data_IF_122355109355
#
_entry.id   IF_122355109355
#
_cell.length_a   1.000
_cell.length_b   1.000
_cell.length_c   1.000
_cell.angle_alpha   90.00
_cell.angle_beta   90.00
_cell.angle_gamma   90.00
#
_symmetry.space_group_name_H-M   'P 1'
#
loop_
_entity.id
_entity.type
_entity.pdbx_description
1 polymer ?
#
# COMPACT_ATOMS: atom_id res chain seq x y z
N UNK A 1 16.35 24.05 -30.80
CA UNK A 1 15.96 23.72 -29.81
C UNK A 1 14.94 22.81 -29.90
N UNK A 2 14.78 21.42 -29.16
CA UNK A 2 13.67 20.69 -30.04
C UNK A 2 12.96 21.43 -28.40
N UNK A 3 11.69 21.16 -29.16
CA UNK A 3 10.37 21.71 -28.01
C UNK A 3 10.33 20.78 -26.87
N UNK A 4 10.56 20.74 -25.42
CA UNK A 4 10.76 19.88 -24.37
C UNK A 4 9.18 19.56 -24.30
N UNK A 5 8.66 18.14 -24.15
CA UNK A 5 7.54 18.11 -23.83
C UNK A 5 7.24 18.31 -22.15
N UNK A 6 6.31 18.82 -22.11
CA UNK A 6 5.77 19.02 -20.45
C UNK A 6 4.17 18.30 -20.19
N UNK A 7 4.07 17.94 -19.11
CA UNK A 7 2.94 16.95 -18.40
C UNK A 7 2.26 17.71 -17.35
N UNK A 8 0.82 18.29 -17.39
CA UNK A 8 0.36 18.44 -16.39
C UNK A 8 0.44 17.34 -14.89
N UNK A 9 0.39 17.89 -13.74
CA UNK A 9 0.26 17.00 -12.67
C UNK A 9 -1.24 16.07 -12.84
N UNK A 10 -1.23 15.09 -12.35
CA UNK A 10 -2.86 14.79 -12.24
C UNK A 10 -3.07 14.94 -10.65
N UNK A 11 -4.66 15.31 -10.11
CA UNK A 11 -4.63 15.20 -8.79
C UNK A 11 -4.22 14.53 -7.56
N UNK A 12 -3.65 13.65 -7.82
CA UNK A 12 -2.86 13.03 -6.70
C UNK A 12 -1.24 13.50 -6.47
N UNK A 13 -0.99 14.43 -7.97
CA UNK A 13 0.82 14.17 -7.77
C UNK A 13 0.20 15.71 -7.98
N UNK A 14 -0.68 16.57 -7.94
CA UNK A 14 -0.90 18.00 -7.39
C UNK A 14 -0.47 17.88 -5.60
N UNK A 15 -1.47 17.28 -4.87
CA UNK A 15 -1.04 16.86 -3.37
C UNK A 15 0.27 16.79 -3.13
N UNK A 16 0.81 15.03 -3.85
CA UNK A 16 2.11 15.18 -3.58
C UNK A 16 3.42 16.02 -3.51
N UNK A 17 3.12 16.73 -4.78
CA UNK A 17 3.94 17.69 -5.40
C UNK A 17 3.55 19.20 -4.16
N UNK A 18 3.01 19.39 -3.31
CA UNK A 18 2.78 20.58 -2.42
C UNK A 18 3.92 20.25 -1.84
N UNK A 19 3.89 18.87 -1.32
CA UNK A 19 4.61 18.22 -0.03
C UNK A 19 6.51 17.99 -0.83
N UNK A 20 6.80 18.52 -2.22
CA UNK A 20 8.09 18.36 -2.32
C UNK A 20 8.67 19.68 -1.68
N UNK A 21 9.91 18.89 -1.54
CA UNK A 21 11.04 19.80 -0.51
C UNK A 21 10.77 20.15 0.96
N UNK A 22 9.61 19.80 1.36
CA UNK A 22 9.76 19.80 3.03
C UNK A 22 9.81 18.29 3.48
N UNK A 23 9.58 17.67 4.54
CA UNK A 23 9.95 16.49 5.96
C UNK A 23 9.44 15.35 5.58
N UNK A 24 8.12 15.39 4.60
CA UNK A 24 7.09 14.57 4.00
C UNK A 24 7.52 13.64 2.99
N UNK A 25 7.99 12.32 2.80
CA UNK A 25 8.25 11.69 1.98
C UNK A 25 7.17 11.14 0.68
N UNK A 26 7.48 10.94 0.05
CA UNK A 26 6.18 10.38 -0.79
C UNK A 26 6.65 9.50 -1.82
N UNK A 27 7.45 9.03 -1.24
CA UNK A 27 7.96 7.36 -1.93
C UNK A 27 7.54 6.49 -1.74
N UNK A 28 7.89 5.18 -2.31
CA UNK A 28 7.38 4.14 -2.59
C UNK A 28 8.50 3.13 -3.56
N UNK A 29 8.20 2.21 -2.67
CA UNK A 29 9.69 1.05 -3.28
C UNK A 29 9.18 -0.77 -3.35
N UNK A 30 9.11 -1.21 -4.83
CA UNK A 30 9.20 -1.77 -5.49
C UNK A 30 10.85 -2.91 -5.11
N UNK A 31 10.49 -3.90 -4.93
CA UNK A 31 12.28 -4.73 -4.47
C UNK A 31 11.47 -6.39 -5.24
N UNK A 32 12.70 -6.60 -5.90
CA UNK A 32 12.69 -8.29 -6.31
C UNK A 32 14.23 -8.56 -6.08
N UNK A 33 13.63 -10.41 -5.57
CA UNK A 33 14.89 -10.66 -4.85
C UNK A 33 15.45 -11.75 -6.31
N UNK A 34 16.06 -11.67 -6.85
CA UNK A 34 16.49 -12.66 -7.88
C UNK A 34 17.39 -14.67 -7.50
N UNK A 35 17.72 -14.81 -8.48
CA UNK A 35 18.05 -15.87 -8.19
C UNK A 35 20.09 -16.03 -7.82
N UNK A 36 20.11 -15.13 -8.39
CA UNK A 36 21.72 -14.70 -8.51
C UNK A 36 21.83 -13.11 -8.24
N UNK A 37 23.23 -13.02 -8.00
CA UNK A 37 23.53 -11.72 -7.76
C UNK A 37 23.52 -10.66 -8.95
N UNK A 38 23.42 -9.70 -8.81
CA UNK A 38 22.89 -8.75 -9.85
C UNK A 38 24.50 -8.19 -10.49
N UNK A 39 23.78 -7.99 -12.00
CA UNK A 39 24.96 -7.43 -12.79
C UNK A 39 24.64 -6.13 -12.89
N UNK A 40 25.34 -4.66 -12.37
CA UNK A 40 24.73 -3.32 -12.98
C UNK A 40 24.80 -3.15 -14.33
N UNK A 41 26.25 -3.64 -14.70
CA UNK A 41 25.78 -3.40 -16.20
C UNK A 41 24.60 -3.08 -17.03
N UNK A 42 24.01 -4.89 -16.59
CA UNK A 42 23.07 -5.79 -17.56
C UNK A 42 22.18 -4.84 -17.13
N UNK A 43 21.81 -4.42 -15.65
CA UNK A 43 20.75 -3.97 -15.22
C UNK A 43 20.74 -2.55 -15.54
N UNK A 44 22.01 -1.68 -16.21
CA UNK A 44 21.53 -0.13 -16.69
C UNK A 44 21.27 -0.36 -18.14
N UNK A 45 21.43 -1.57 -18.97
CA UNK A 45 21.09 -1.59 -20.03
C UNK A 45 19.45 -2.09 -20.00
N UNK A 46 18.70 -2.69 -19.04
CA UNK A 46 17.65 -2.84 -18.87
C UNK A 46 16.98 -1.82 -18.82
N UNK A 47 17.52 -0.57 -17.53
CA UNK A 47 16.82 0.43 -17.50
C UNK A 47 16.43 1.51 -18.29
N UNK A 48 17.93 1.30 -19.38
CA UNK A 48 17.75 2.52 -20.71
C UNK A 48 16.37 1.66 -21.56
N UNK A 49 16.60 0.20 -21.47
CA UNK A 49 15.64 -0.23 -22.48
C UNK A 49 14.29 0.33 -21.61
N UNK A 50 13.54 0.24 -20.44
CA UNK A 50 12.31 0.02 -19.73
C UNK A 50 12.40 1.74 -19.55
N UNK A 51 12.91 2.61 -19.31
CA UNK A 51 12.60 4.02 -19.63
C UNK A 51 12.12 4.52 -21.11
N UNK A 52 12.99 4.00 -21.75
CA UNK A 52 12.11 3.96 -23.53
C UNK A 52 11.13 3.84 -23.64
N UNK A 53 10.45 2.52 -23.08
CA UNK A 53 8.95 2.23 -23.44
C UNK A 53 8.24 3.14 -22.29
N UNK A 54 8.54 3.62 -21.63
CA UNK A 54 7.92 4.63 -20.14
C UNK A 54 8.40 6.06 -20.02
N UNK A 55 8.47 7.03 -21.20
CA UNK A 55 8.68 8.09 -21.22
C UNK A 55 8.39 9.20 -20.30
N UNK A 56 7.03 8.84 -19.50
CA UNK A 56 6.20 9.45 -18.69
C UNK A 56 7.38 9.79 -17.42
N UNK A 57 7.68 8.53 -17.10
CA UNK A 57 8.79 8.66 -16.08
C UNK A 57 10.23 9.39 -16.44
N UNK A 58 10.62 9.61 -16.81
CA UNK A 58 11.91 10.22 -17.27
C UNK A 58 11.64 12.11 -17.57
N UNK A 59 11.16 12.24 -16.08
CA UNK A 59 10.61 13.75 -16.20
C UNK A 59 11.00 14.23 -14.58
N UNK A 60 11.22 15.98 -14.82
CA UNK A 60 11.40 16.33 -13.48
C UNK A 60 9.87 17.35 -13.25
N UNK A 61 10.26 17.72 -11.84
CA UNK A 61 9.48 18.71 -11.08
C UNK A 61 9.83 19.97 -11.49
N UNK A 62 9.37 20.97 -11.66
CA UNK A 62 9.76 21.91 -11.81
C UNK A 62 8.22 23.08 -11.31
N UNK A 63 8.78 24.01 -10.68
CA UNK A 63 7.86 24.77 -10.03
C UNK A 63 7.15 25.69 -10.85
N UNK A 64 6.22 26.20 -11.13
CA UNK A 64 5.47 27.09 -12.04
C UNK A 64 4.81 27.99 -10.83
N UNK A 65 4.19 29.56 -11.29
CA UNK A 65 3.31 30.49 -10.38
C UNK A 65 2.28 29.43 -9.88
N UNK A 66 1.21 29.27 -10.31
CA UNK A 66 0.04 28.41 -10.29
C UNK A 66 -0.07 26.75 -9.86
N UNK A 67 1.00 26.44 -10.76
CA UNK A 67 1.23 24.51 -9.79
C UNK A 67 2.21 24.49 -10.21
N UNK A 68 3.28 23.11 -9.50
CA UNK A 68 4.16 22.62 -10.42
C UNK A 68 3.59 21.81 -11.55
N UNK A 69 4.43 21.78 -12.49
CA UNK A 69 4.42 20.76 -13.55
C UNK A 69 5.62 20.02 -14.17
N UNK A 70 5.25 18.97 -14.30
CA UNK A 70 6.71 18.02 -15.03
C UNK A 70 6.95 18.26 -16.27
N UNK A 71 8.53 18.27 -16.64
CA UNK A 71 9.13 18.42 -17.76
C UNK A 71 10.04 17.63 -17.92
N UNK A 72 9.82 16.72 -19.51
CA UNK A 72 10.52 15.63 -20.07
C UNK A 72 11.94 15.79 -19.53
N UNK A 73 12.73 15.16 -19.04
CA UNK A 73 14.17 15.45 -19.01
C UNK A 73 14.85 14.77 -20.47
N UNK A 74 16.19 15.11 -20.34
CA UNK A 74 17.12 14.76 -21.92
C UNK A 74 17.99 13.54 -21.03
N UNK A 75 17.94 13.77 -19.52
CA UNK A 75 19.13 13.17 -18.77
C UNK A 75 18.77 11.61 -18.86
N UNK A 76 19.93 10.71 -18.77
CA UNK A 76 20.26 9.13 -18.73
C UNK A 76 19.77 8.98 -17.41
N UNK A 77 18.42 8.42 -16.70
CA UNK A 77 18.49 7.70 -14.93
C UNK A 77 19.91 6.27 -14.84
N UNK A 78 20.50 6.78 -13.75
CA UNK A 78 21.35 5.88 -13.72
C UNK A 78 21.20 4.45 -12.69
N UNK A 79 21.71 3.40 -12.77
CA UNK A 79 21.79 2.49 -11.74
C UNK A 79 22.41 2.73 -10.61
N UNK A 80 22.27 3.10 -9.44
CA UNK A 80 22.69 2.85 -8.21
C UNK A 80 23.27 1.95 -7.42
N UNK A 81 24.42 1.64 -6.62
CA UNK A 81 23.99 1.23 -5.53
C UNK A 81 23.64 1.06 -4.30
N UNK A 82 22.89 0.33 -3.97
CA UNK A 82 22.19 0.33 -2.63
C UNK A 82 22.68 1.17 -1.61
N UNK A 83 22.57 2.36 -1.06
CA UNK A 83 23.24 3.22 -0.35
C UNK A 83 22.48 3.75 0.46
N UNK A 84 21.51 4.48 0.21
CA UNK A 84 20.50 5.32 0.96
C UNK A 84 19.04 4.07 1.46
N UNK A 85 19.38 5.02 2.42
CA UNK A 85 18.11 4.30 3.17
C UNK A 85 16.60 4.27 2.03
N UNK A 86 15.58 3.12 2.53
CA UNK A 86 14.66 2.53 2.13
C UNK A 86 13.52 3.88 1.96
N UNK A 87 13.31 3.74 0.77
CA UNK A 87 11.91 4.89 1.06
C UNK A 87 12.84 6.69 0.86
N UNK A 88 14.39 6.76 0.54
CA UNK A 88 14.71 7.74 0.88
C UNK A 88 14.27 9.10 0.21
N UNK A 89 14.34 10.52 0.22
CA UNK A 89 13.62 11.48 -0.04
C UNK A 89 14.50 11.51 -1.46
N UNK A 90 13.93 11.50 -2.39
CA UNK A 90 13.96 12.15 -3.58
C UNK A 90 13.89 13.38 -3.76
N UNK A 91 15.32 14.28 -4.43
CA UNK A 91 15.48 15.66 -4.62
C UNK A 91 14.64 15.97 -5.82
N UNK A 92 14.16 16.81 -6.04
CA UNK A 92 13.36 18.13 -6.70
C UNK A 92 14.16 18.85 -7.34
N UNK A 93 13.88 18.86 -8.69
CA UNK A 93 14.94 20.16 -9.78
C UNK A 93 14.61 20.00 -11.17
N UNK A 94 15.66 21.02 -11.69
CA UNK A 94 15.64 20.38 -13.41
C UNK A 94 16.67 19.75 -13.66
N UNK A 95 16.97 18.87 -12.73
CA UNK A 95 18.10 18.01 -12.96
C UNK A 95 17.59 16.39 -12.32
N UNK A 96 17.10 16.35 -11.55
CA UNK A 96 16.60 15.36 -10.70
C UNK A 96 15.26 14.52 -10.88
N UNK A 97 15.74 13.20 -10.67
CA UNK A 97 14.72 11.89 -11.27
C UNK A 97 13.76 11.88 -10.01
N UNK A 98 12.50 11.62 -10.38
CA UNK A 98 11.46 11.39 -9.55
C UNK A 98 11.42 9.88 -9.01
N UNK A 99 12.16 9.18 -10.06
CA UNK A 99 12.55 7.69 -9.51
C UNK A 99 13.49 7.50 -9.61
N UNK A 100 14.12 6.38 -8.89
CA UNK A 100 15.70 5.51 -8.66
C UNK A 100 15.17 4.32 -8.74
N UNK A 101 16.96 3.62 -9.39
CA UNK A 101 16.98 2.25 -9.61
C UNK A 101 18.23 2.21 -8.92
N UNK A 102 17.80 0.90 -7.53
CA UNK A 102 19.40 0.76 -6.95
C UNK A 102 19.32 -1.14 -7.10
N UNK A 103 20.80 -1.70 -6.70
CA UNK A 103 20.42 -3.07 -6.48
C UNK A 103 21.53 -3.24 -5.35
N UNK A 104 21.56 -4.07 -4.48
CA UNK A 104 22.19 -4.97 -3.86
C UNK A 104 22.45 -6.54 -3.60
N UNK A 105 23.35 -7.14 -3.79
CA UNK A 105 23.70 -8.37 -3.97
C UNK A 105 22.77 -9.10 -5.19
N UNK A 106 21.85 -9.88 -4.98
CA UNK A 106 20.73 -10.58 -5.49
C UNK A 106 19.26 -9.76 -5.76
N UNK A 107 19.22 -8.18 -5.12
CA UNK A 107 18.09 -7.48 -5.15
C UNK A 107 18.30 -6.35 -6.29
N UNK A 108 17.33 -6.21 -6.76
CA UNK A 108 16.81 -4.74 -8.09
C UNK A 108 15.50 -4.14 -6.71
N UNK A 109 15.95 -2.87 -6.99
CA UNK A 109 15.03 -1.56 -6.17
C UNK A 109 14.59 -0.62 -7.04
N UNK A 110 13.11 -0.68 -7.55
CA UNK A 110 12.48 0.61 -7.85
C UNK A 110 11.87 1.29 -6.82
N UNK A 111 12.59 2.92 -6.62
CA UNK A 111 12.16 3.91 -5.69
C UNK A 111 11.46 4.43 -7.08
N UNK A 112 9.72 5.22 -6.57
CA UNK A 112 9.14 6.30 -7.46
C UNK A 112 8.41 7.21 -6.25
N UNK A 113 8.70 8.34 -6.46
CA UNK A 113 7.33 9.31 -5.87
C UNK A 113 6.45 9.19 -6.66
N UNK A 114 5.17 9.25 -5.65
CA UNK A 114 3.90 10.00 -5.78
C UNK A 114 3.76 10.70 -7.01
N UNK A 115 4.37 11.45 -6.82
CA UNK A 115 4.27 13.16 -7.95
C UNK A 115 3.56 12.54 -9.59
N UNK A 116 4.76 11.47 -9.76
CA UNK A 116 4.53 10.68 -11.04
C UNK A 116 3.65 9.49 -11.24
N UNK A 117 3.17 8.79 -10.14
CA UNK A 117 2.86 7.55 -10.49
C UNK A 117 2.01 6.74 -8.94
N UNK A 118 1.58 6.11 -9.18
CA UNK A 118 0.81 5.27 -8.44
C UNK A 118 1.55 3.47 -8.15
N UNK A 119 1.57 3.00 -7.16
CA UNK A 119 2.09 1.31 -7.32
C UNK A 119 1.48 0.57 -8.51
N UNK A 120 0.18 0.89 -8.72
CA UNK A 120 -0.13 0.10 -10.39
C UNK A 120 0.33 0.70 -10.81
N UNK A 121 0.85 1.77 -11.83
CA UNK A 121 1.39 2.58 -12.88
C UNK A 121 3.19 1.98 -12.90
N UNK A 122 3.61 1.88 -11.66
CA UNK A 122 4.81 2.14 -11.01
C UNK A 122 5.50 0.40 -11.37
N UNK A 123 4.14 -0.57 -11.58
CA UNK A 123 4.85 -1.81 -11.81
C UNK A 123 4.61 -1.99 -13.29
N UNK A 124 4.55 -1.57 -13.92
CA UNK A 124 4.64 -1.61 -15.46
C UNK A 124 5.85 -1.72 -15.63
N UNK A 125 6.35 -0.68 -15.01
CA UNK A 125 8.01 0.25 -15.12
C UNK A 125 8.88 -1.34 -14.72
N UNK A 126 8.08 -1.73 -13.53
CA UNK A 126 9.15 -2.44 -12.78
C UNK A 126 9.34 -4.07 -13.69
N UNK A 127 7.95 -4.20 -14.09
CA UNK A 127 8.12 -5.43 -14.93
C UNK A 127 9.29 -5.45 -16.42
N UNK A 128 9.18 -4.26 -16.82
CA UNK A 128 9.77 -4.12 -17.95
C UNK A 128 10.69 -3.98 -17.73
N UNK A 129 11.65 -3.19 -16.62
CA UNK A 129 12.82 -3.68 -16.44
C UNK A 129 13.17 -5.22 -16.15
N UNK A 130 12.88 -5.59 -15.07
CA UNK A 130 12.80 -7.12 -14.76
C UNK A 130 13.21 -7.74 -16.10
N UNK A 131 12.22 -7.93 -17.05
CA UNK A 131 11.81 -8.44 -18.39
C UNK A 131 13.27 -8.42 -18.71
N UNK A 132 13.73 -7.42 -19.18
CA UNK A 132 14.64 -6.60 -20.44
C UNK A 132 16.10 -7.56 -19.66
N UNK A 133 16.09 -6.78 -18.11
CA UNK A 133 17.14 -8.01 -17.19
C UNK A 133 17.27 -9.23 -17.29
N UNK A 134 16.65 -10.01 -16.96
CA UNK A 134 16.53 -11.53 -16.72
C UNK A 134 16.40 -11.62 -18.33
N UNK A 135 15.88 -11.37 -19.78
CA UNK A 135 16.21 -11.83 -20.53
C UNK A 135 17.59 -11.55 -20.95
N UNK A 136 18.29 -10.53 -20.89
CA UNK A 136 19.46 -10.54 -21.30
C UNK A 136 20.67 -11.52 -20.84
N UNK A 137 20.27 -11.18 -18.86
CA UNK A 137 21.16 -11.84 -18.31
C UNK A 137 21.37 -13.86 -18.19
N UNK A 138 20.33 -13.83 -18.44
CA UNK A 138 20.11 -15.54 -18.77
C UNK A 138 19.89 -15.77 -20.34
N UNK A 139 19.80 -15.15 -21.30
CA UNK A 139 19.90 -15.35 -22.31
C UNK A 139 18.43 -16.05 -22.89
N UNK A 140 17.62 -15.55 -22.41
CA UNK A 140 16.09 -15.79 -22.86
C UNK A 140 15.45 -14.95 -24.22
N UNK A 141 15.65 -15.73 -25.10
CA UNK A 141 15.03 -14.62 -26.64
C UNK A 141 13.64 -14.70 -26.24
N UNK A 142 13.50 -14.04 -26.95
CA UNK A 142 11.36 -13.79 -28.10
C UNK A 142 10.75 -13.89 -26.61
N UNK A 143 10.82 -13.08 -25.90
CA UNK A 143 9.80 -12.71 -24.28
C UNK A 143 8.82 -11.47 -24.79
N UNK A 144 7.92 -12.11 -25.00
CA UNK A 144 7.04 -10.61 -25.32
C UNK A 144 6.70 -9.61 -24.35
N UNK A 145 6.75 -8.34 -24.29
CA UNK A 145 6.22 -7.58 -23.09
C UNK A 145 4.67 -7.46 -22.78
N UNK A 146 4.75 -7.57 -21.73
CA UNK A 146 3.36 -7.64 -21.25
C UNK A 146 2.53 -6.30 -21.35
N UNK A 147 3.11 -4.94 -21.69
CA UNK A 147 2.38 -4.40 -22.07
C UNK A 147 2.98 -3.40 -23.18
N UNK A 148 1.61 -3.17 -23.52
CA UNK A 148 1.31 -2.80 -25.28
C UNK A 148 0.48 -1.31 -25.25
N UNK A 149 -0.06 -0.61 -24.14
CA UNK A 149 -0.42 1.07 -23.86
C UNK A 149 0.82 1.62 -24.65
N UNK A 150 -0.36 2.77 -25.42
CA UNK A 150 0.41 3.74 -26.11
C UNK A 150 0.82 4.58 -25.70
N UNK A 151 2.16 6.00 -25.81
CA UNK A 151 2.68 6.53 -24.98
C UNK A 151 1.87 7.57 -24.52
N UNK A 152 1.00 8.35 -25.53
CA UNK A 152 -0.61 8.86 -24.89
C UNK A 152 -1.39 8.27 -23.87
N UNK A 153 -1.52 7.24 -23.88
CA UNK A 153 -2.41 6.14 -22.74
C UNK A 153 -1.76 6.15 -21.65
N UNK A 154 -0.56 5.75 -21.20
CA UNK A 154 0.40 5.92 -20.42
C UNK A 154 0.44 7.07 -19.38
N UNK A 155 0.21 8.23 -20.07
CA UNK A 155 0.22 9.25 -19.65
C UNK A 155 -0.92 10.31 -19.90
N UNK A 156 -1.97 10.04 -19.44
CA UNK A 156 -3.06 10.23 -19.72
C UNK A 156 -3.48 10.45 -18.22
N UNK A 157 -4.39 11.75 -18.02
CA UNK A 157 -4.82 11.91 -16.88
C UNK A 157 -6.19 11.53 -16.58
N UNK A 158 -6.15 10.17 -16.27
CA UNK A 158 -7.89 10.07 -16.12
C UNK A 158 -9.13 10.26 -15.28
N UNK A 159 -8.57 11.28 -14.01
CA UNK A 159 -9.21 11.85 -13.55
C UNK A 159 -10.05 13.37 -14.30
N UNK A 160 -9.50 13.56 -14.97
CA UNK A 160 -10.27 14.69 -15.74
C UNK A 160 -11.05 13.90 -16.73
N UNK A 161 -10.86 13.12 -17.22
CA UNK A 161 -11.81 12.23 -18.30
C UNK A 161 -12.99 11.85 -17.72
N UNK A 162 -13.19 11.17 -16.85
CA UNK A 162 -14.50 10.67 -15.78
C UNK A 162 -14.98 11.72 -14.64
N UNK A 163 -14.85 12.51 -14.86
CA UNK A 163 -15.41 13.81 -14.00
C UNK A 163 -16.71 13.67 -14.17
N UNK A 164 -17.80 13.76 -13.17
CA UNK A 164 -19.24 14.60 -13.30
C UNK A 164 -19.26 15.32 -11.82
N UNK A 165 -19.74 16.37 -12.54
CA UNK A 165 -20.53 17.10 -11.67
C UNK A 165 -21.77 16.79 -11.37
N UNK A 166 -22.14 16.76 -9.31
CA UNK A 166 -22.95 16.57 -9.00
C UNK A 166 -23.17 15.52 -7.99
N UNK A 167 -21.91 14.73 -7.72
CA UNK A 167 -22.12 13.41 -6.95
C UNK A 167 -21.47 13.53 -5.27
N UNK A 168 -21.17 14.58 -4.54
CA UNK A 168 -20.82 14.26 -3.38
C UNK A 168 -21.46 14.66 -2.55
N UNK A 169 -21.05 13.60 -1.83
CA UNK A 169 -21.66 13.40 -0.28
C UNK A 169 -20.94 13.50 0.87
N UNK A 170 -21.46 13.57 1.93
CA UNK A 170 -20.74 14.01 3.25
C UNK A 170 -20.29 12.74 4.09
N UNK A 171 -19.11 12.98 5.17
CA UNK A 171 -18.90 11.73 5.52
C UNK A 171 -19.28 11.96 7.27
N UNK A 172 -19.65 10.90 7.91
CA UNK A 172 -19.82 10.87 9.53
C UNK A 172 -18.66 11.24 10.29
N UNK A 173 -18.51 11.93 11.24
CA UNK A 173 -17.56 11.97 12.46
C UNK A 173 -17.50 10.69 13.46
N UNK A 174 -17.02 10.00 13.33
CA UNK A 174 -16.62 8.82 14.53
C UNK A 174 -15.30 9.24 15.20
N UNK A 175 -15.04 9.40 16.59
CA UNK A 175 -13.87 9.48 16.74
C UNK A 175 -12.67 8.07 16.76
N UNK A 176 -12.06 7.92 16.32
CA UNK A 176 -10.92 7.22 15.58
C UNK A 176 -9.81 6.73 16.75
N UNK A 177 -9.33 5.62 16.99
CA UNK A 177 -8.47 4.98 17.60
C UNK A 177 -6.97 5.31 16.70
N UNK A 178 -5.84 5.82 17.68
CA UNK A 178 -4.61 6.16 16.96
C UNK A 178 -3.64 5.79 17.87
N UNK A 179 -2.77 4.72 17.37
CA UNK A 179 -1.63 4.19 17.59
C UNK A 179 -1.00 5.19 18.77
N UNK A 180 -0.58 4.82 19.34
CA UNK A 180 0.48 5.51 20.59
C UNK A 180 1.57 4.98 20.92
N UNK A 181 2.83 5.71 21.18
CA UNK A 181 3.71 5.39 21.91
C UNK A 181 5.03 6.42 21.37
N UNK A 182 6.75 6.22 21.31
CA UNK A 182 7.08 6.94 20.95
C UNK A 182 7.43 6.93 19.14
N UNK A 183 7.94 7.91 18.61
CA UNK A 183 7.45 7.75 17.32
C UNK A 183 9.44 8.33 16.38
N UNK A 184 9.70 7.49 15.52
CA UNK A 184 10.50 8.17 14.69
C UNK A 184 10.67 8.42 13.36
N UNK A 185 9.87 9.29 12.97
CA UNK A 185 9.26 10.28 11.58
C UNK A 185 10.75 10.26 10.68
N UNK A 186 12.28 10.36 11.17
CA UNK A 186 12.96 10.88 10.49
C UNK A 186 13.78 9.39 9.60
N UNK A 187 13.69 8.53 10.80
CA UNK A 187 14.37 7.51 10.81
C UNK A 187 12.80 5.86 10.74
N UNK A 188 12.06 6.03 9.52
CA UNK A 188 10.96 4.88 9.76
C UNK A 188 11.60 3.66 9.39
N UNK A 189 10.96 2.36 10.50
CA UNK A 189 11.00 1.11 10.40
C UNK A 189 10.43 0.73 9.08
N UNK A 190 11.45 -0.15 7.93
CA UNK A 190 10.51 -1.00 7.25
C UNK A 190 10.83 -2.87 7.75
N UNK A 191 9.59 -3.54 7.07
CA UNK A 191 9.97 -5.01 7.29
C UNK A 191 9.11 -6.01 5.85
N UNK A 192 9.45 -6.89 5.71
CA UNK A 192 9.28 -7.69 4.71
C UNK A 192 8.71 -9.00 5.14
N UNK A 193 7.29 -9.16 5.48
CA UNK A 193 7.24 -10.45 6.07
C UNK A 193 6.29 -11.36 5.05
N UNK A 194 7.20 -12.19 4.68
CA UNK A 194 6.85 -13.11 3.46
C UNK A 194 6.11 -14.31 4.15
N UNK A 195 4.96 -14.78 3.62
CA UNK A 195 4.22 -16.23 3.91
C UNK A 195 3.78 -16.47 2.86
N UNK A 196 3.43 -17.98 2.54
CA UNK A 196 2.84 -18.49 1.70
C UNK A 196 1.61 -17.93 0.98
N UNK A 197 0.91 -17.31 0.08
CA UNK A 197 -0.01 -17.07 -0.82
C UNK A 197 -0.92 -18.43 -0.85
N UNK A 198 -0.95 -19.27 -0.59
CA UNK A 198 -1.58 -20.72 -1.31
C UNK A 198 -2.40 -20.84 0.55
N UNK A 199 -1.65 -20.82 1.38
CA UNK A 199 -2.25 -21.01 2.38
C UNK A 199 -3.02 -19.89 3.40
N UNK A 200 -2.72 -18.34 3.09
CA UNK A 200 -3.58 -17.05 3.56
C UNK A 200 -5.10 -17.45 3.02
N UNK A 201 -5.21 -17.43 0.98
CA UNK A 201 -6.27 -18.14 0.02
C UNK A 201 -6.78 -18.79 1.26
N UNK A 202 -6.23 -20.13 1.48
CA UNK A 202 -6.60 -21.32 1.92
C UNK A 202 -7.61 -20.51 3.27
N UNK A 203 -6.99 -20.18 4.33
CA UNK A 203 -8.05 -19.07 5.76
C UNK A 203 -8.43 -18.44 5.28
N UNK A 204 -8.71 -17.45 4.35
CA UNK A 204 -9.84 -16.79 3.64
C UNK A 204 -11.02 -16.90 2.77
N UNK A 205 -10.84 -18.67 2.40
CA UNK A 205 -12.10 -19.21 1.82
C UNK A 205 -12.54 -19.42 3.09
N UNK A 206 -11.80 -20.56 3.86
CA UNK A 206 -12.55 -21.19 4.63
C UNK A 206 -13.04 -19.90 5.68
N UNK A 207 -12.86 -19.04 5.84
CA UNK A 207 -14.33 -17.67 6.54
C UNK A 207 -15.14 -17.24 5.79
N UNK A 208 -14.59 -17.94 4.48
CA UNK A 208 -15.91 -17.23 3.18
C UNK A 208 -15.33 -16.07 2.41
N UNK A 209 -14.27 -15.25 2.49
CA UNK A 209 -14.22 -13.99 2.34
C UNK A 209 -12.71 -13.47 1.73
N UNK A 210 -12.49 -12.41 0.89
CA UNK A 210 -11.64 -12.17 -0.20
C UNK A 210 -10.08 -12.46 0.95
N UNK A 211 -9.23 -12.66 0.49
CA UNK A 211 -7.35 -12.02 0.57
C UNK A 211 -7.59 -10.67 1.67
N UNK A 212 -7.87 -10.26 1.14
CA UNK A 212 -7.73 -8.12 1.16
C UNK A 212 -8.90 -8.06 2.75
N UNK A 213 -9.53 -9.16 2.64
CA UNK A 213 -10.72 -8.91 4.35
C UNK A 213 -10.17 -9.81 5.03
N UNK A 214 -9.39 -10.86 5.02
CA UNK A 214 -8.86 -11.73 6.07
C UNK A 214 -7.88 -11.03 6.50
N UNK A 215 -6.72 -10.09 5.49
CA UNK A 215 -5.72 -9.69 6.36
C UNK A 215 -5.95 -8.22 7.13
N UNK A 216 -7.00 -7.80 6.34
CA UNK A 216 -7.67 -6.20 7.22
C UNK A 216 -8.00 -7.05 8.68
N UNK A 217 -8.76 -8.28 8.60
CA UNK A 217 -9.55 -8.67 9.76
C UNK A 217 -7.97 -9.36 10.61
N UNK A 218 -7.33 -10.01 10.32
CA UNK A 218 -6.08 -10.11 11.08
C UNK A 218 -5.21 -8.95 11.80
N UNK A 219 -5.00 -8.18 10.73
CA UNK A 219 -4.43 -6.05 11.42
C UNK A 219 -5.92 -5.69 12.39
N UNK A 220 -6.65 -6.13 11.89
CA UNK A 220 -7.44 -5.28 12.90
C UNK A 220 -7.69 -6.32 14.24
N UNK A 221 -7.63 -7.62 14.41
CA UNK A 221 -7.93 -8.14 15.37
C UNK A 221 -5.77 -7.83 16.30
N UNK A 222 -5.02 -7.69 15.85
CA UNK A 222 -3.49 -6.94 15.61
C UNK A 222 -3.67 -5.51 16.79
N UNK A 223 -4.13 -4.79 16.35
CA UNK A 223 -4.25 -3.72 16.78
C UNK A 223 -5.44 -3.58 18.08
N UNK A 224 -6.53 -4.22 18.13
CA UNK A 224 -7.30 -4.41 19.11
C UNK A 224 -6.73 -5.20 20.53
N UNK A 225 -5.80 -5.74 19.92
CA UNK A 225 -5.13 -6.96 21.26
C UNK A 225 -4.01 -5.85 21.93
N UNK A 226 -3.58 -4.69 21.19
CA UNK A 226 -2.98 -3.59 22.01
C UNK A 226 -3.87 -1.77 22.31
N UNK A 227 -5.08 -2.18 21.82
CA UNK A 227 -5.69 -1.24 22.80
C UNK A 227 -5.42 -1.17 24.09
N UNK A 228 -5.39 0.23 25.07
CA UNK A 228 -5.72 -0.03 26.57
C UNK A 228 -7.49 -0.29 26.29
N UNK A 229 -7.69 -0.91 27.42
CA UNK A 229 -9.71 -0.61 27.44
C UNK A 229 -10.73 0.17 27.33
N UNK A 230 -9.63 1.57 27.99
CA UNK A 230 -10.33 2.91 28.15
C UNK A 230 -10.28 3.53 26.46
N UNK A 231 -10.14 2.90 25.44
CA UNK A 231 -9.74 2.94 24.27
C UNK A 231 -11.06 2.55 23.18
N UNK A 232 -11.18 1.07 23.62
CA UNK A 232 -12.41 0.30 22.62
C UNK A 232 -13.64 0.67 22.44
N UNK A 233 -13.99 1.86 22.58
CA UNK A 233 -14.93 2.72 22.51
C UNK A 233 -14.66 3.38 21.13
N UNK A 234 -13.45 3.38 20.81
CA UNK A 234 -13.23 4.15 19.55
C UNK A 234 -12.87 3.45 18.33
N UNK A 235 -13.26 3.68 17.04
CA UNK A 235 -13.30 2.85 15.99
C UNK A 235 -11.96 2.51 15.40
N UNK A 236 -11.30 1.45 14.80
CA UNK A 236 -10.05 1.60 14.27
C UNK A 236 -10.56 1.44 12.79
N UNK A 237 -10.12 2.42 11.98
CA UNK A 237 -9.97 2.95 10.77
C UNK A 237 -9.01 2.20 10.07
N UNK A 238 -9.12 1.52 9.05
CA UNK A 238 -8.28 1.27 8.02
C UNK A 238 -8.14 1.92 6.61
N UNK A 239 -7.65 2.87 6.52
CA UNK A 239 -7.61 3.32 4.93
C UNK A 239 -6.76 2.31 3.84
N UNK A 240 -7.83 2.17 2.81
CA UNK A 240 -7.37 1.25 1.72
C UNK A 240 -7.51 2.14 0.28
N UNK A 241 -6.29 2.29 -0.18
CA UNK A 241 -6.13 2.64 -1.84
C UNK A 241 -7.13 1.81 -2.56
N UNK A 242 -7.76 1.89 -3.75
CA UNK A 242 -8.61 1.40 -4.17
C UNK A 242 -8.04 1.60 -5.82
N UNK A 243 -7.52 0.86 -6.92
CA UNK A 243 -7.27 0.79 -8.23
C UNK A 243 -8.90 1.37 -8.98
N UNK A 244 -8.40 2.73 -9.67
CA UNK A 244 -9.84 3.08 -10.15
C UNK A 244 -9.87 2.34 -11.98
N UNK A 245 -8.73 2.02 -12.34
CA UNK A 245 -8.62 1.35 -13.28
C UNK A 245 -9.77 -0.35 -13.37
N UNK A 246 -9.84 -0.87 -12.09
CA UNK A 246 -10.62 -1.56 -11.92
C UNK A 246 -12.17 -1.16 -12.55
N UNK A 247 -12.07 0.22 -12.34
CA UNK A 247 -14.18 0.63 -12.51
C UNK A 247 -14.25 1.58 -14.09
N UNK A 248 -12.77 1.64 -14.64
CA UNK A 248 -13.24 2.66 -15.48
C UNK A 248 -11.65 2.68 -16.33
N UNK A 249 -11.80 2.53 -17.72
CA UNK A 249 -11.24 1.53 -18.74
C UNK A 249 -9.70 3.08 -18.64
N UNK A 250 -8.76 2.48 -18.43
CA UNK A 250 -7.29 3.85 -18.26
C UNK A 250 -6.34 2.74 -18.48
N UNK A 251 -5.30 2.82 -19.28
CA UNK A 251 -3.78 2.31 -19.20
C UNK A 251 -2.79 3.37 -18.70
N UNK A 252 -3.20 4.56 -18.18
CA UNK A 252 -2.42 5.24 -17.48
C UNK A 252 -1.58 4.31 -16.58
N UNK A 253 0.14 4.95 -16.86
CA UNK A 253 1.02 4.32 -15.65
C UNK A 253 0.65 5.76 -14.39
N UNK A 254 0.04 6.89 -14.67
CA UNK A 254 0.08 8.07 -13.80
C UNK A 254 -0.75 8.01 -12.48
N UNK A 255 -1.01 8.47 -11.51
CA UNK A 255 -1.84 8.18 -10.40
C UNK A 255 -3.05 8.12 -10.60
N UNK A 256 -3.96 6.93 -10.55
CA UNK A 256 -5.34 6.82 -10.99
C UNK A 256 -5.73 5.97 -9.74
N UNK A 257 -6.18 6.33 -8.76
CA UNK A 257 -6.84 5.73 -7.46
C UNK A 257 -7.80 6.37 -6.65
N UNK A 258 -8.30 6.22 -5.66
CA UNK A 258 -9.09 6.07 -5.19
C UNK A 258 -8.98 6.04 -3.26
N UNK A 259 -9.43 6.98 -2.15
CA UNK A 259 -9.08 5.49 -0.84
C UNK A 259 -10.58 5.53 -0.41
N UNK A 260 -10.89 4.13 -0.25
CA UNK A 260 -11.92 3.97 1.08
C UNK A 260 -11.65 3.69 2.20
N UNK A 261 -12.05 3.19 2.91
CA UNK A 261 -12.29 3.17 3.87
C UNK A 261 -12.87 1.67 4.68
N UNK A 262 -12.48 0.74 5.75
CA UNK A 262 -13.14 0.18 6.40
C UNK A 262 -12.95 0.70 8.66
N UNK A 263 -14.19 0.64 9.43
CA UNK A 263 -13.92 0.97 10.79
C UNK A 263 -14.46 -0.42 11.25
N UNK A 264 -14.28 -0.58 12.37
CA UNK A 264 -14.28 -1.26 13.45
C UNK A 264 -14.38 -1.06 14.54
N UNK A 265 -15.11 -0.93 15.22
CA UNK A 265 -15.24 -0.74 17.38
C UNK A 265 -15.69 -1.77 17.97
N UNK A 266 -14.22 -2.18 18.99
CA UNK A 266 -14.35 -2.86 19.57
C UNK A 266 -16.28 -3.52 20.82
N UNK A 267 -16.25 -2.28 21.08
CA UNK A 267 -17.03 -2.09 21.98
C UNK A 267 -18.53 -2.24 21.59
N UNK A 268 -18.39 -1.67 20.17
CA UNK A 268 -19.90 -2.24 20.14
C UNK A 268 -20.64 -3.67 19.49
N UNK A 269 -19.61 -4.73 18.58
CA UNK A 269 -19.56 -5.87 19.06
C UNK A 269 -19.52 -6.47 19.90
N UNK A 270 -18.74 -6.74 21.07
CA UNK A 270 -19.17 -6.87 22.37
C UNK A 270 -21.07 -6.76 22.79
N UNK A 271 -21.49 -5.56 22.37
CA UNK A 271 -23.01 -5.48 23.06
C UNK A 271 -23.95 -6.05 22.06
N UNK A 272 -23.26 -5.89 20.90
CA UNK A 272 -24.33 -6.97 20.10
C UNK A 272 -24.37 -8.27 20.50
N UNK A 273 -22.79 -9.16 20.93
CA UNK A 273 -23.06 -10.65 21.25
C UNK A 273 -24.24 -10.99 22.47
N UNK A 274 -23.65 -9.69 23.97
CA UNK A 274 -24.36 -9.59 25.21
C UNK A 274 -26.36 -9.75 24.60
N UNK A 275 -26.65 -8.68 23.49
CA UNK A 275 -27.97 -9.11 23.45
C UNK A 275 -28.53 -10.04 22.71
N UNK A 276 -27.43 -10.70 21.88
CA UNK A 276 -27.63 -12.16 21.04
C UNK A 276 -28.17 -12.78 22.26
N UNK A 277 -27.07 -13.29 23.09
CA UNK A 277 -27.01 -13.92 24.09
C UNK A 277 -28.39 -13.83 25.45
N UNK A 278 -29.11 -12.35 25.60
CA UNK A 278 -29.82 -12.11 26.20
C UNK A 278 -31.51 -12.21 25.72
N UNK A 279 -31.52 -12.92 24.01
CA UNK A 279 -32.48 -12.93 23.33
C UNK A 279 -32.92 -14.31 23.20
N UNK A 280 -31.95 -14.93 23.49
CA UNK A 280 -31.75 -16.48 23.83
C UNK A 280 -32.13 -17.36 24.87
N UNK A 281 -32.71 -16.35 26.14
CA UNK A 281 -33.20 -16.81 27.26
C UNK A 281 -34.15 -16.69 27.78
N UNK A 282 -35.41 -17.19 27.02
CA UNK A 282 -36.82 -17.39 27.08
C UNK A 282 -37.00 -18.56 27.72
N UNK A 283 -37.65 -18.85 29.04
CA UNK A 283 -37.48 -19.92 29.77
C UNK A 283 -39.38 -20.43 29.68
N UNK A 284 -39.23 -21.90 28.95
CA UNK A 284 -40.58 -22.62 28.55
C UNK A 284 -40.38 -23.60 27.89
N UNK A 285 -40.51 -24.88 28.91
CA UNK A 285 -41.05 -26.16 28.73
C UNK A 285 -40.06 -27.08 28.86
N UNK A 286 -40.41 -27.54 30.38
CA UNK A 286 -39.75 -28.49 30.76
C UNK A 286 -40.05 -30.12 29.90
N UNK A 287 -38.84 -31.03 29.72
CA UNK A 287 -38.98 -32.42 28.94
C UNK A 287 -37.88 -33.03 28.80
N UNK A 288 -37.66 -34.26 29.76
CA UNK A 288 -36.90 -34.63 30.37
C UNK A 288 -35.58 -35.52 28.98
N UNK A 289 -34.44 -35.70 29.86
CA UNK A 289 -33.73 -37.20 29.51
C UNK A 289 -32.17 -37.12 28.97
N UNK A 290 -31.63 -37.77 29.69
CA UNK A 290 -30.46 -38.75 29.44
C UNK A 290 -28.88 -37.59 28.68
N UNK A 291 -28.19 -38.25 30.05
CA UNK A 291 -26.49 -38.02 30.16
C UNK A 291 -25.78 -37.85 29.22
N UNK A 292 -24.91 -37.83 28.49
CA UNK A 292 -23.79 -38.05 27.84
C UNK A 292 -22.37 -37.17 28.32
N UNK A 293 -21.52 -37.69 28.67
CA UNK A 293 -20.24 -37.60 29.54
C UNK A 293 -19.36 -36.34 28.83
N UNK A 294 -19.13 -35.57 29.70
CA UNK A 294 -17.80 -34.36 29.83
C UNK A 294 -16.50 -35.27 29.41
N UNK A 295 -15.85 -35.05 28.91
CA UNK A 295 -13.90 -34.97 28.89
C UNK A 295 -13.35 -33.25 28.98
N UNK A 296 -13.16 -33.52 30.47
CA UNK A 296 -12.18 -32.43 30.94
C UNK A 296 -10.91 -33.09 30.23
N UNK A 297 -10.50 -32.03 29.28
CA UNK A 297 -9.24 -31.87 29.76
C UNK A 297 -8.40 -30.50 29.85
N UNK A 298 -7.56 -30.86 31.25
CA UNK A 298 -7.03 -29.83 31.85
C UNK A 298 -5.49 -29.48 31.17
N UNK A 299 -5.55 -28.44 30.30
CA UNK A 299 -4.26 -28.00 30.16
C UNK A 299 -3.64 -26.35 30.92
N UNK A 300 -2.37 -26.83 31.44
CA UNK A 300 -2.27 -25.66 32.67
C UNK A 300 -1.79 -24.83 31.52
N UNK A 301 -1.65 -23.37 31.97
CA UNK A 301 -0.84 -22.20 31.79
C UNK A 301 -0.18 -21.61 30.56
N UNK A 302 -0.54 -20.61 29.68
CA UNK A 302 0.16 -19.37 29.34
C UNK A 302 -1.32 -18.80 28.97
N UNK A 303 -0.54 -16.98 29.46
CA UNK A 303 -1.34 -15.89 29.23
C UNK A 303 -2.21 -16.28 28.22
N UNK A 304 -3.67 -15.36 28.05
CA UNK A 304 -4.32 -15.44 27.48
C UNK A 304 -4.28 -14.36 26.45
N UNK A 305 -4.18 -15.21 25.24
CA UNK A 305 -4.56 -14.00 24.11
C UNK A 305 -4.96 -14.71 22.70
N UNK A 306 -6.40 -15.02 22.97
CA UNK A 306 -7.30 -15.19 22.40
C UNK A 306 -8.60 -14.84 22.76
N UNK A 307 -9.13 -13.15 22.12
CA UNK A 307 -10.32 -12.55 22.24
C UNK A 307 -11.04 -13.40 22.02
N UNK A 308 -12.45 -13.47 22.51
CA UNK A 308 -13.61 -14.11 22.45
C UNK A 308 -14.47 -13.72 21.00
N UNK A 309 -13.88 -12.79 20.24
CA UNK A 309 -14.12 -12.90 18.81
C UNK A 309 -13.84 -13.30 18.00
N UNK A 310 -14.38 -14.52 17.35
CA UNK A 310 -13.66 -15.57 15.77
C UNK A 310 -13.10 -14.47 15.10
N UNK A 311 -11.55 -14.46 14.47
CA UNK A 311 -11.15 -13.64 13.75
C UNK A 311 -12.38 -14.06 12.10
N UNK A 312 -13.13 -14.99 11.78
CA UNK A 312 -13.74 -14.75 10.74
C UNK A 312 -14.85 -13.99 10.56
N UNK A 313 -15.68 -13.67 12.10
CA UNK A 313 -16.74 -12.68 12.51
C UNK A 313 -16.50 -11.46 11.83
N UNK A 314 -14.81 -10.81 12.36
CA UNK A 314 -14.70 -9.79 11.94
C UNK A 314 -14.09 -9.70 10.70
N UNK A 315 -13.78 -11.19 9.94
CA UNK A 315 -13.44 -10.71 8.67
C UNK A 315 -14.70 -11.02 7.49
N UNK A 316 -15.45 -10.92 8.08
CA UNK A 316 -17.06 -11.14 7.23
C UNK A 316 -17.43 -9.66 7.33
N UNK A 317 -17.51 -9.37 8.53
CA UNK A 317 -17.75 -7.78 8.17
C UNK A 317 -16.82 -7.00 7.52
N UNK A 318 -15.57 -7.00 7.35
CA UNK A 318 -14.74 -6.29 6.61
C UNK A 318 -15.39 -6.61 5.12
N UNK A 319 -15.52 -8.00 4.98
CA UNK A 319 -15.95 -7.96 3.62
C UNK A 319 -17.13 -7.08 3.15
N UNK A 320 -18.18 -7.34 3.71
CA UNK A 320 -19.19 -6.56 3.92
C UNK A 320 -18.82 -5.00 3.89
N UNK A 321 -18.29 -4.30 4.27
CA UNK A 321 -18.10 -2.80 4.41
C UNK A 321 -17.35 -3.04 3.20
N UNK A 322 -16.34 -3.53 3.15
CA UNK A 322 -15.03 -3.05 1.53
C UNK A 322 -16.40 -3.63 -0.03
N UNK A 323 -17.82 -4.64 0.52
CA UNK A 323 -18.62 -4.67 -0.72
C UNK A 323 -19.05 -3.41 -1.03
N UNK A 324 -19.36 -2.53 -0.29
CA UNK A 324 -20.54 -1.85 -0.09
C UNK A 324 -19.99 -0.10 -0.39
N UNK A 325 -18.33 -0.36 0.36
CA UNK A 325 -17.59 0.98 0.13
C UNK A 325 -16.96 0.71 -1.29
N UNK A 326 -16.57 -0.17 -2.12
CA UNK A 326 -16.14 -0.46 -3.54
C UNK A 326 -17.45 -0.62 -4.49
N UNK A 327 -18.70 -0.59 -4.29
CA UNK A 327 -19.29 -0.04 -5.35
C UNK A 327 -19.15 1.33 -6.18
N UNK A 328 -19.43 1.05 -7.20
CA UNK A 328 -19.25 1.99 -8.01
C UNK A 328 -19.65 2.82 -8.00
N UNK A 329 -20.64 3.51 -7.52
CA UNK A 329 -21.34 4.54 -7.28
C UNK A 329 -20.75 5.57 -6.80
N UNK A 330 -20.17 4.72 -5.28
CA UNK A 330 -19.29 5.36 -4.00
C UNK A 330 -17.59 5.67 -4.70
N UNK A 331 -17.14 4.47 -5.41
CA UNK A 331 -15.79 4.94 -6.15
C UNK A 331 -16.07 6.15 -6.74
N UNK A 332 -16.98 6.64 -7.44
CA UNK A 332 -17.72 7.25 -8.46
C UNK A 332 -17.63 9.00 -7.76
N UNK A 333 -18.08 8.51 -6.96
CA UNK A 333 -19.21 9.79 -5.78
C UNK A 333 -17.23 10.34 -5.38
N UNK A 334 -16.70 9.36 -4.70
CA UNK A 334 -15.16 9.65 -4.09
C UNK A 334 -14.51 10.70 -5.46
N UNK A 335 -14.25 10.19 -6.42
CA UNK A 335 -13.67 10.48 -7.39
C UNK A 335 -14.06 12.12 -7.98
N UNK A 336 -15.27 11.78 -7.67
CA UNK A 336 -15.79 13.33 -8.10
C UNK A 336 -15.77 14.36 -7.18
N UNK A 337 -15.96 13.89 -5.79
CA UNK A 337 -15.68 14.85 -5.30
C UNK A 337 -14.09 15.25 -4.61
N UNK A 338 -12.74 14.64 -5.01
CA UNK A 338 -11.79 14.87 -4.71
C UNK A 338 -11.50 16.07 -6.07
N UNK A 339 -11.85 15.33 -7.00
CA UNK A 339 -11.93 16.51 -8.44
C UNK A 339 -12.55 17.73 -8.43
N UNK A 340 -13.68 17.74 -7.54
CA UNK A 340 -14.57 19.24 -7.45
C UNK A 340 -13.93 20.19 -6.80
N UNK A 341 -12.86 19.58 -5.29
CA UNK A 341 -11.74 20.20 -4.65
C UNK A 341 -11.10 20.91 -5.83
N UNK A 342 -10.44 20.25 -6.82
CA UNK A 342 -9.51 20.78 -7.23
C UNK A 342 -9.88 22.57 -8.26
N UNK A 343 -11.60 21.55 -8.68
CA UNK A 343 -12.10 22.91 -9.66
C UNK A 343 -12.85 23.81 -9.54
N UNK A 344 -12.72 24.15 -7.85
CA UNK A 344 -13.01 25.20 -7.14
C UNK A 344 -12.16 26.70 -8.02
N UNK A 345 -13.03 27.03 -7.81
CA UNK A 345 -12.48 28.53 -8.92
C UNK A 345 -11.27 29.70 -7.74
N UNK A 346 -11.72 29.40 -6.47
CA UNK A 346 -11.07 30.37 -5.65
C UNK A 346 -9.48 29.51 -5.66
N UNK A 347 -9.52 28.21 -5.16
CA UNK A 347 -8.55 27.00 -5.14
C UNK A 347 -7.73 27.32 -6.21
N UNK A 348 -8.10 27.25 -7.93
CA UNK A 348 -7.76 27.99 -8.86
C UNK A 348 -6.55 28.82 -8.56
N UNK A 349 -6.91 30.07 -8.43
CA UNK A 349 -6.54 31.50 -8.30
C UNK A 349 -5.70 31.90 -7.51
N UNK A 350 -5.49 30.90 -6.45
CA UNK A 350 -4.82 31.18 -5.53
C UNK A 350 -3.03 30.63 -5.55
N UNK A 351 -2.29 31.52 -5.42
CA UNK A 351 -0.61 31.57 -5.65
C UNK A 351 -0.21 29.82 -4.47
N UNK A 352 0.80 29.17 -5.47
CA UNK A 352 0.93 27.79 -5.71
C UNK A 352 1.60 27.96 -3.59
N UNK A 353 2.31 28.42 -2.85
CA UNK A 353 2.43 28.33 -2.02
C UNK A 353 1.31 28.26 -0.86
N UNK A 354 0.31 28.94 -1.16
CA UNK A 354 -0.87 29.02 -0.33
C UNK A 354 -2.31 27.93 -0.70
N UNK A 355 -1.84 27.31 -1.62
CA UNK A 355 -2.31 25.99 -1.96
C UNK A 355 -1.24 25.13 -1.07
N UNK A 356 -0.34 24.69 -1.01
CA UNK A 356 0.42 23.80 -0.51
C UNK A 356 -0.16 23.96 1.22
N UNK A 357 0.08 25.56 1.67
CA UNK A 357 -0.49 25.15 2.78
C UNK A 357 -1.79 24.35 3.41
N UNK A 358 -3.10 24.93 2.36
CA UNK A 358 -4.52 24.31 2.46
C UNK A 358 -4.17 22.77 2.38
N UNK A 359 -3.24 22.22 1.34
CA UNK A 359 -3.32 20.78 0.93
C UNK A 359 -2.67 20.37 1.97
N UNK A 360 -1.63 20.85 3.10
CA UNK A 360 -0.97 20.27 4.20
C UNK A 360 -1.97 20.61 4.85
N UNK A 361 -2.58 21.26 5.67
CA UNK A 361 -3.51 21.43 6.34
C UNK A 361 -4.54 20.28 6.70
N UNK A 362 -4.77 20.10 5.06
CA UNK A 362 -6.42 19.03 4.89
C UNK A 362 -5.70 17.59 4.86
N UNK A 363 -3.98 17.32 4.48
CA UNK A 363 -3.43 16.18 4.83
C UNK A 363 -3.37 15.81 7.03
N UNK A 364 -3.10 16.82 7.65
CA UNK A 364 -2.86 16.55 8.34
C UNK A 364 -4.30 16.14 9.41
N UNK A 365 -5.44 16.90 8.79
CA UNK A 365 -6.50 16.66 9.54
C UNK A 365 -7.01 15.32 9.22
N UNK A 366 -6.84 14.89 7.60
CA UNK A 366 -6.85 13.12 7.38
C UNK A 366 -6.02 12.07 7.95
N UNK A 367 -4.82 12.59 8.22
CA UNK A 367 -4.11 11.62 9.14
C UNK A 367 -4.05 11.79 10.60
N UNK A 368 -5.12 12.11 10.71
CA UNK A 368 -5.53 11.93 12.54
C UNK A 368 -7.14 11.74 12.36
N UNK A 369 -7.76 11.03 11.08
CA UNK A 369 -8.78 10.40 10.81
C UNK A 369 -8.23 8.66 10.26
N UNK A 370 -6.60 8.31 10.73
CA UNK A 370 -6.72 7.38 10.09
C UNK A 370 -5.94 6.40 11.31
N UNK A 371 -6.20 5.07 11.54
CA UNK A 371 -5.50 3.73 12.15
C UNK A 371 -4.05 3.94 11.29
N UNK A 372 -4.37 3.16 10.28
CA UNK A 372 -3.52 2.34 9.53
C UNK A 372 -4.52 2.74 8.12
N UNK A 373 -2.95 2.63 7.18
CA UNK A 373 -3.43 1.84 5.84
C UNK A 373 -2.82 0.51 5.60
N UNK A 374 -3.76 -0.23 4.57
CA UNK A 374 -3.06 -1.32 3.81
C UNK A 374 -3.41 -0.90 2.41
N UNK A 375 -2.75 -1.60 1.51
CA UNK A 375 -2.88 -1.68 -0.29
C UNK A 375 -2.49 -2.98 -0.27
N UNK A 376 -3.29 -3.60 -1.40
CA UNK A 376 -3.35 -4.26 -1.54
C UNK A 376 -3.07 -4.57 -3.43
N UNK A 377 -1.34 -4.49 -3.99
CA UNK A 377 -0.97 -4.46 -5.18
C UNK A 377 -1.88 -5.38 -5.72
N UNK A 378 -1.90 -6.90 -5.07
CA UNK A 378 -2.47 -8.02 -5.80
C UNK A 378 -1.20 -9.32 -6.40
N UNK A 379 -1.56 -10.34 -7.14
CA UNK A 379 -0.67 -10.97 -7.50
C UNK A 379 0.42 -10.09 -8.96
N UNK A 380 1.55 -10.16 -9.01
CA UNK A 380 2.93 -9.60 -9.69
C UNK A 380 2.99 -10.95 -10.37
N UNK A 381 3.04 -10.71 -11.93
CA UNK A 381 3.06 -11.65 -13.18
C UNK A 381 4.00 -11.33 -13.57
N UNK A 382 4.86 -12.80 -13.99
CA UNK A 382 5.65 -12.22 -15.07
C UNK A 382 5.75 -13.62 -16.14
N UNK A 383 6.12 -13.71 -17.18
CA UNK A 383 6.15 -14.85 -18.35
C UNK A 383 6.53 -15.44 -17.41
N UNK A 384 6.83 -17.19 -17.66
CA UNK A 384 7.62 -18.39 -16.87
C UNK A 384 8.73 -18.53 -17.04
N UNK A 385 9.00 -18.21 -18.05
CA UNK A 385 10.43 -18.17 -18.45
C UNK A 385 11.43 -17.61 -17.93
N UNK A 386 10.99 -16.18 -17.33
CA UNK A 386 11.39 -14.95 -16.39
C UNK A 386 11.02 -15.61 -15.26
N UNK A 387 9.92 -15.83 -14.47
CA UNK A 387 9.78 -15.75 -13.50
C UNK A 387 10.58 -16.82 -12.64
N UNK A 388 10.66 -17.93 -13.49
CA UNK A 388 11.62 -19.29 -12.65
C UNK A 388 13.28 -18.52 -11.81
N UNK A 389 13.51 -17.37 -12.25
CA UNK A 389 14.75 -16.28 -11.65
C UNK A 389 14.53 -15.50 -10.62
N UNK A 390 13.15 -15.18 -10.33
CA UNK A 390 12.91 -14.17 -9.08
C UNK A 390 12.44 -15.06 -8.10
N UNK A 391 12.50 -15.06 -7.12
CA UNK A 391 12.37 -15.62 -5.62
C UNK A 391 11.05 -14.96 -5.23
N UNK A 392 10.96 -13.79 -5.13
CA UNK A 392 10.59 -12.88 -4.25
C UNK A 392 10.19 -11.39 -4.86
N UNK A 393 8.69 -10.87 -4.81
CA UNK A 393 8.56 -9.25 -5.24
C UNK A 393 8.10 -8.66 -3.53
N UNK A 394 8.10 -7.85 -3.62
CA UNK A 394 7.54 -6.47 -2.84
C UNK A 394 7.66 -5.37 -3.09
N UNK A 395 6.73 -5.26 -1.80
CA UNK A 395 6.44 -3.75 -2.10
C UNK A 395 5.93 -2.83 -0.59
N UNK A 396 7.04 -1.68 -0.47
CA UNK A 396 6.93 -0.75 0.78
C UNK A 396 6.83 0.76 0.43
N UNK A 397 5.87 1.35 0.99
CA UNK A 397 5.78 3.03 1.23
C UNK A 397 6.18 3.62 2.78
N UNK A 398 6.58 5.16 2.21
CA UNK A 398 6.91 5.80 3.36
C UNK A 398 5.51 5.56 4.42
N UNK A 399 5.96 5.30 5.22
CA UNK A 399 4.65 5.74 6.61
C UNK A 399 4.42 6.84 7.21
N UNK A 400 2.86 7.47 6.57
CA UNK A 400 2.41 8.35 7.80
C UNK A 400 2.39 8.08 9.67
N UNK A 401 2.15 6.70 9.59
CA UNK A 401 1.85 6.18 11.12
C UNK A 401 2.00 4.69 10.47
N UNK A 402 1.64 3.74 10.94
CA UNK A 402 1.61 2.45 10.58
C UNK A 402 1.32 1.98 9.35
N UNK A 403 1.77 1.59 8.11
CA UNK A 403 1.56 1.29 6.96
C UNK A 403 1.23 -0.40 6.43
N UNK A 404 0.72 -1.03 6.06
CA UNK A 404 0.71 -2.39 5.31
C UNK A 404 0.12 -2.23 4.07
N UNK A 405 1.50 -3.29 3.27
CA UNK A 405 1.32 -2.79 1.92
C UNK A 405 1.47 -4.65 1.59
N UNK A 406 0.83 -5.29 0.59
CA UNK A 406 0.57 -6.22 0.09
C UNK A 406 0.84 -6.69 -1.25
N UNK A 407 1.71 -7.55 -1.84
CA UNK A 407 1.91 -8.37 -3.31
C UNK A 407 2.12 -9.78 -2.96
N UNK A 408 2.12 -10.51 -4.18
CA UNK A 408 2.59 -11.63 -4.25
C UNK A 408 3.15 -11.87 -5.67
N UNK A 409 4.04 -12.76 -5.56
CA UNK A 409 4.61 -13.54 -6.82
C UNK A 409 4.65 -14.86 -6.38
N UNK A 410 4.34 -15.81 -7.44
CA UNK A 410 4.11 -17.15 -7.26
C UNK A 410 3.16 -17.38 -5.81
N UNK A 411 4.20 -18.03 -5.31
CA UNK A 411 3.41 -18.73 -3.75
C UNK A 411 3.77 -17.88 -2.53
N UNK A 412 4.67 -17.07 -2.96
CA UNK A 412 5.15 -16.00 -2.13
C UNK A 412 4.36 -14.90 -1.96
N UNK A 413 4.01 -14.66 -0.75
CA UNK A 413 2.82 -13.24 -0.26
C UNK A 413 4.00 -12.34 0.51
N UNK A 414 4.28 -11.46 0.18
CA UNK A 414 5.35 -10.20 0.84
C UNK A 414 3.83 -9.92 1.32
N UNK A 415 4.08 -9.31 2.98
CA UNK A 415 3.65 -7.79 3.51
C UNK A 415 4.44 -7.10 4.17
N UNK A 416 4.63 -6.28 3.62
CA UNK A 416 5.39 -4.68 3.56
C UNK A 416 5.08 -4.30 4.62
N UNK A 417 5.69 -4.06 5.60
CA UNK A 417 5.22 -3.03 7.13
C UNK A 417 6.12 -1.79 6.93
N UNK A 418 5.74 -0.74 7.48
CA UNK A 418 6.32 0.53 7.44
C UNK A 418 5.54 1.06 8.44
N UNK A 419 6.71 1.46 9.40
CA UNK A 419 6.35 2.17 10.71
C UNK A 419 6.93 3.51 10.77
N UNK A 420 6.42 4.27 11.71
CA UNK A 420 7.61 5.38 12.41
C UNK A 420 7.37 5.27 13.79
N UNK A 421 6.85 4.00 14.57
CA UNK A 421 6.50 3.30 15.97
C UNK A 421 7.99 2.65 16.14
N UNK A 422 8.47 3.39 17.80
CA UNK A 422 9.16 2.18 18.25
C UNK A 422 8.33 0.92 18.80
N UNK A 423 7.67 0.82 18.94
CA UNK A 423 6.45 0.09 19.71
C UNK A 423 6.24 -1.49 18.56
N UNK A 424 6.24 -2.12 18.18
CA UNK A 424 6.15 -3.46 16.87
C UNK A 424 4.97 -4.28 17.46
N UNK A 425 4.79 -4.17 19.11
CA UNK A 425 3.46 -5.39 19.65
C UNK A 425 2.54 -5.61 18.43
N UNK A 426 1.76 -4.50 17.48
CA UNK A 426 0.83 -4.31 16.52
C UNK A 426 1.21 -5.59 15.45
N UNK A 427 2.65 -5.63 15.34
CA UNK A 427 3.16 -6.61 14.05
C UNK A 427 3.64 -8.03 14.24
N UNK A 428 4.37 -7.98 16.01
CA UNK A 428 4.22 -9.24 16.48
C UNK A 428 2.71 -9.94 17.11
N UNK A 429 1.84 -9.10 17.25
CA UNK A 429 0.58 -10.19 17.26
C UNK A 429 0.03 -10.08 16.25
N UNK A 430 0.00 -9.59 14.99
CA UNK A 430 -0.45 -9.99 13.29
C UNK A 430 0.23 -11.40 13.28
N UNK A 431 1.86 -11.60 13.62
CA UNK A 431 2.92 -12.57 13.49
C UNK A 431 1.79 -13.63 14.02
N UNK A 432 1.50 -13.33 15.44
CA UNK A 432 1.00 -14.53 16.23
C UNK A 432 -0.83 -15.51 15.84
N UNK A 433 -1.34 -14.17 15.32
CA UNK A 433 -2.62 -14.22 15.05
C UNK A 433 -2.33 -15.22 13.68
N UNK A 434 -1.20 -15.03 12.58
CA UNK A 434 -1.74 -15.80 11.34
C UNK A 434 -1.00 -16.61 11.31
N UNK A 435 0.23 -16.94 12.58
CA UNK A 435 0.81 -18.31 13.09
C UNK A 435 0.00 -19.52 13.36
N UNK A 436 -0.90 -18.92 14.18
CA UNK A 436 -2.45 -19.86 15.10
C UNK A 436 -3.25 -20.01 13.83
N UNK A 437 -3.51 -19.74 12.85
CA UNK A 437 -3.86 -20.61 11.70
C UNK A 437 -3.04 -21.22 10.65
N UNK A 438 -1.89 -21.44 11.39
CA UNK A 438 -1.04 -22.58 10.45
C UNK A 438 -0.32 -21.63 9.34
N UNK A 439 0.19 -20.21 9.31
CA UNK A 439 0.46 -19.69 8.29
C UNK A 439 1.49 -19.03 9.04
N UNK A 440 2.76 -19.43 8.94
CA UNK A 440 4.33 -18.96 9.28
C UNK A 440 5.15 -18.92 8.15
N UNK A 441 5.79 -18.08 8.18
CA UNK A 441 6.76 -16.97 7.28
C UNK A 441 8.42 -16.40 7.82
N UNK A 442 8.58 -15.75 7.03
CA UNK A 442 9.71 -15.00 7.15
C UNK A 442 9.92 -13.70 7.45
N UNK A 443 10.23 -12.93 8.33
CA UNK A 443 10.66 -11.37 8.77
C UNK A 443 11.48 -10.98 8.31
N UNK A 444 11.65 -10.23 7.15
CA UNK A 444 13.05 -9.38 6.95
C UNK A 444 13.27 -8.27 7.28
N UNK A 445 13.82 -7.74 8.55
CA UNK A 445 13.40 -6.09 8.78
C UNK A 445 15.03 -5.39 7.53
N UNK A 446 14.02 -4.63 7.04
CA UNK A 446 15.07 -3.82 5.57
C UNK A 446 15.55 -2.91 6.25
N UNK A 447 16.92 -2.87 6.13
CA UNK A 447 17.99 -1.35 7.08
C UNK A 447 18.73 -1.40 5.79
N UNK A 448 19.54 -0.49 6.44
CA UNK A 448 20.53 -0.07 5.36
C UNK A 448 21.72 -1.28 6.33
N UNK A 449 22.29 -1.83 5.43
CA UNK A 449 23.68 -2.84 5.74
C UNK A 449 24.67 -1.35 5.88
N UNK A 450 24.53 -0.90 6.92
CA UNK A 450 26.20 -0.03 6.93
C UNK A 450 27.23 -1.05 7.38
N UNK A 451 27.84 -1.63 6.45
CA UNK A 451 29.24 -1.83 6.83
C UNK A 451 29.83 -1.03 7.70
N UNK A 452 30.24 -1.69 8.78
CA UNK A 452 31.23 -1.26 9.93
C UNK A 452 32.66 -1.00 8.98
N UNK A 453 32.43 0.02 8.63
CA UNK A 453 34.07 0.17 7.90
C UNK A 453 35.26 0.17 8.36
N UNK A 454 36.01 -1.09 8.35
CA UNK A 454 37.36 -1.50 8.99
C UNK A 454 38.26 -0.24 9.57
N UNK A 455 37.87 0.03 10.80
CA UNK A 455 38.74 1.51 10.97
C UNK A 455 40.77 0.93 11.12
N UNK A 456 41.00 1.66 9.75
CA UNK A 456 42.58 1.71 9.38
C UNK A 456 43.06 2.29 10.56
#
# INVERSE_FOLDING_TARGET
>A
MARRTWYRLDNIGKFYSSQAGRSSQTVFRYSAELADDIDPDILQHALDHAIAQFPSFNVHLLNGMFWHYLEQSDGRPLVEPEHLPICSRLHYGPKSMLFRVSCFRNRVNLEVSHIISDGRGAINLFKSLLHAYIAERYDVPGVPSDYDGSDSDKAENSFDKYYEKDKAGAAPGTKIYRLAGPIDRAAPTFMEYHVSASKVLGAAHQCGVSLTSYLIAAILCAIRDVMPSRARNRAIRVDIPVDLRAFFRSETVRNFYGMTYVAYTPAEIEADEDSAKTSATSPDAAGDGQQSAARTAHGNGMGGLLTDEPLADIARHVQEQLGHATSRERVESHMNRMIALEKNPVLRLAPSPAKDWVLELARFIADRETTTTVSNLGRVTLDERLARHVRSVSFLTTPASLNFTVCSFGDDLSIGISTIYHDLNVIKNLCRILAAQGISGRMNIAGVHVEKGASA
#
